data_IF_300947327770
#
_entry.id   IF_300947327770
#
_cell.length_a   1.000
_cell.length_b   1.000
_cell.length_c   1.000
_cell.angle_alpha   90.00
_cell.angle_beta   90.00
_cell.angle_gamma   90.00
#
_symmetry.space_group_name_H-M   'P 1'
#
loop_
_entity.id
_entity.type
_entity.pdbx_description
1 polymer ?
#
# COMPACT_ATOMS: atom_id res chain seq x y z
N UNK A 1 20.36 11.33 16.55
CA UNK A 1 19.04 10.84 17.15
C UNK A 1 18.98 11.89 18.20
N UNK A 2 19.07 12.90 18.81
CA UNK A 2 18.72 13.43 19.82
C UNK A 2 17.28 13.37 20.41
N UNK A 3 17.69 12.49 21.93
CA UNK A 3 16.93 13.10 22.63
C UNK A 3 16.78 13.99 23.38
N UNK A 4 15.80 14.22 23.71
CA UNK A 4 15.31 15.78 24.29
C UNK A 4 14.97 15.31 25.09
N UNK A 5 15.58 16.28 26.43
CA UNK A 5 16.15 15.55 27.54
C UNK A 5 15.30 16.83 28.88
N UNK A 6 14.86 17.45 28.14
CA UNK A 6 13.66 18.29 29.07
C UNK A 6 12.53 17.44 30.07
N UNK A 7 12.33 16.24 29.87
CA UNK A 7 11.46 15.74 30.77
C UNK A 7 12.41 14.99 32.17
N UNK A 8 13.49 15.58 32.36
CA UNK A 8 14.05 14.80 32.84
C UNK A 8 14.55 15.63 34.19
N UNK A 9 14.06 16.57 34.43
CA UNK A 9 14.28 17.15 35.72
C UNK A 9 13.55 17.38 36.94
N UNK A 10 12.58 16.33 37.08
CA UNK A 10 11.85 15.92 38.06
C UNK A 10 12.86 14.61 39.12
N UNK A 11 13.95 14.38 38.41
CA UNK A 11 14.89 13.17 39.17
C UNK A 11 15.94 14.21 40.04
N UNK A 12 16.80 13.65 40.95
CA UNK A 12 17.83 14.16 41.26
C UNK A 12 18.55 14.34 40.60
N UNK A 13 19.16 15.38 40.13
CA UNK A 13 20.49 15.34 38.70
C UNK A 13 21.37 14.61 38.36
N UNK A 14 21.99 13.89 39.66
CA UNK A 14 23.00 13.44 39.91
C UNK A 14 22.74 11.79 39.34
N UNK A 15 21.51 11.18 40.10
CA UNK A 15 20.99 9.52 39.48
C UNK A 15 20.50 10.11 37.75
N UNK A 16 19.94 10.98 37.13
CA UNK A 16 19.43 11.27 36.17
C UNK A 16 20.76 11.58 34.66
N UNK A 17 22.14 12.19 35.41
CA UNK A 17 23.09 12.39 34.39
C UNK A 17 23.57 11.15 34.39
N UNK A 18 23.66 10.22 35.50
CA UNK A 18 24.36 8.50 35.75
C UNK A 18 23.45 7.90 34.15
N UNK A 19 22.49 8.17 34.58
CA UNK A 19 21.25 7.48 33.47
C UNK A 19 21.17 7.99 32.21
N UNK A 20 21.40 8.97 31.80
CA UNK A 20 21.77 9.70 30.76
C UNK A 20 23.08 9.34 30.47
N UNK A 21 24.12 9.06 30.93
CA UNK A 21 25.48 8.82 30.36
C UNK A 21 25.37 7.49 29.92
N UNK A 22 24.67 6.35 30.72
CA UNK A 22 24.74 4.61 30.97
C UNK A 22 23.57 4.84 29.35
N UNK A 23 22.49 5.06 29.21
CA UNK A 23 22.07 5.28 27.96
C UNK A 23 22.84 5.85 26.97
N UNK A 24 23.75 6.81 26.83
CA UNK A 24 24.50 7.55 25.80
C UNK A 24 25.22 6.19 25.32
N UNK A 25 25.81 5.36 26.51
CA UNK A 25 27.29 5.22 26.47
C UNK A 25 27.52 3.78 26.22
N UNK A 26 26.57 2.93 26.71
CA UNK A 26 26.75 0.86 27.18
C UNK A 26 26.28 0.60 25.82
N UNK A 27 27.01 -0.48 25.57
CA UNK A 27 26.65 -1.71 25.32
C UNK A 27 25.69 -2.53 26.29
N UNK A 28 25.72 -2.12 27.35
CA UNK A 28 25.25 -2.98 28.51
C UNK A 28 24.05 -3.65 28.52
N UNK A 29 23.68 -4.29 27.82
CA UNK A 29 22.17 -4.81 27.22
C UNK A 29 21.43 -4.84 28.88
N UNK A 30 22.06 -6.11 29.78
CA UNK A 30 21.53 -6.37 31.06
C UNK A 30 21.00 -4.90 31.58
N UNK A 31 21.63 -4.09 31.68
CA UNK A 31 21.82 -2.33 32.38
C UNK A 31 20.23 -2.16 32.22
N UNK A 32 19.96 -1.72 30.37
CA UNK A 32 18.77 -1.51 30.20
C UNK A 32 17.29 -2.63 30.92
N UNK A 33 17.90 -3.77 30.28
CA UNK A 33 16.83 -4.75 30.86
C UNK A 33 16.20 -4.30 32.56
N UNK A 34 17.17 -4.09 33.34
CA UNK A 34 16.91 -3.64 34.37
C UNK A 34 16.03 -2.67 35.36
N UNK A 35 15.87 -2.13 34.11
CA UNK A 35 15.66 -0.51 34.25
C UNK A 35 13.98 -0.63 35.23
N UNK A 36 13.63 0.14 36.19
CA UNK A 36 12.05 0.05 36.46
C UNK A 36 10.91 0.66 35.37
N UNK A 37 9.68 0.07 35.77
CA UNK A 37 8.65 0.66 35.14
C UNK A 37 8.37 1.88 35.68
N UNK A 38 8.50 2.49 36.84
CA UNK A 38 8.06 3.12 37.62
C UNK A 38 9.47 4.79 37.38
N UNK A 39 10.16 4.73 36.75
CA UNK A 39 10.66 5.57 35.77
C UNK A 39 10.56 5.50 34.41
N UNK A 40 9.08 5.41 33.99
CA UNK A 40 8.05 5.62 32.77
C UNK A 40 9.42 6.46 31.59
N UNK A 41 9.83 7.62 31.68
CA UNK A 41 10.22 8.26 30.33
C UNK A 41 12.08 7.47 30.25
N UNK A 42 12.00 6.89 31.41
CA UNK A 42 13.48 6.74 31.16
C UNK A 42 13.79 5.05 30.86
N UNK A 43 12.83 4.27 31.20
CA UNK A 43 12.28 3.21 30.93
C UNK A 43 12.00 3.08 29.28
N UNK A 44 10.94 3.86 28.86
CA UNK A 44 10.62 4.51 27.77
C UNK A 44 12.23 4.44 26.40
N UNK A 45 12.72 5.42 27.05
CA UNK A 45 14.59 5.34 26.27
C UNK A 45 15.08 4.10 26.35
N UNK A 46 15.04 3.61 27.24
CA UNK A 46 16.07 2.30 27.19
C UNK A 46 15.29 1.10 26.51
N UNK A 47 14.38 0.75 26.90
CA UNK A 47 13.24 0.13 25.60
C UNK A 47 13.83 0.35 24.44
N UNK A 48 13.51 1.36 24.07
CA UNK A 48 14.02 1.71 22.24
C UNK A 48 15.66 1.44 22.39
N UNK A 49 16.13 1.88 23.23
CA UNK A 49 17.59 1.66 23.27
C UNK A 49 18.07 -0.24 22.71
N UNK A 50 16.93 -0.92 23.79
CA UNK A 50 17.59 -1.90 23.95
C UNK A 50 16.82 -2.68 22.36
N UNK A 51 15.78 -2.09 21.85
CA UNK A 51 15.46 -2.71 20.86
C UNK A 51 15.75 -2.28 19.26
N UNK A 52 16.92 -1.40 19.56
CA UNK A 52 17.83 -1.27 18.44
C UNK A 52 19.57 -1.69 18.17
N UNK A 53 19.96 -2.43 20.07
CA UNK A 53 20.78 -2.95 20.08
C UNK A 53 20.57 -4.17 19.45
N UNK A 54 19.41 -4.92 19.74
CA UNK A 54 18.97 -6.69 19.44
C UNK A 54 18.14 -6.76 18.48
N UNK A 55 18.47 -5.38 17.47
CA UNK A 55 17.71 -5.55 16.15
C UNK A 55 16.35 -6.20 16.48
N UNK A 56 15.63 -5.77 17.63
CA UNK A 56 13.90 -5.75 17.64
C UNK A 56 13.04 -4.95 17.02
N UNK A 57 12.53 -5.63 15.71
CA UNK A 57 11.48 -4.54 14.84
C UNK A 57 10.25 -3.90 15.99
N UNK A 58 10.42 -2.41 15.99
CA UNK A 58 8.99 -1.64 16.48
C UNK A 58 8.96 -0.56 15.79
N UNK A 59 8.02 0.31 16.04
CA UNK A 59 7.26 1.24 15.47
C UNK A 59 7.40 2.27 16.52
N UNK A 60 7.48 3.83 16.35
CA UNK A 60 7.60 4.73 17.33
C UNK A 60 6.22 5.79 16.69
N UNK A 61 5.19 6.13 17.61
CA UNK A 61 4.71 7.30 17.05
C UNK A 61 4.05 8.14 18.25
N UNK A 62 3.57 9.41 17.87
CA UNK A 62 3.58 10.17 18.95
C UNK A 62 1.48 10.70 18.56
N UNK A 63 0.82 10.74 19.83
CA UNK A 63 -0.12 11.40 20.19
C UNK A 63 -0.48 12.52 21.12
N UNK A 64 -1.86 13.03 20.81
CA UNK A 64 -1.73 14.44 21.68
C UNK A 64 -3.03 14.05 22.52
N UNK A 65 -3.35 13.92 24.05
CA UNK A 65 -3.60 13.86 24.73
C UNK A 65 -3.78 15.36 25.38
N UNK A 66 -5.19 15.25 25.69
CA UNK A 66 -5.70 16.01 27.15
C UNK A 66 -5.55 15.73 28.74
N UNK A 67 -4.29 16.42 28.96
CA UNK A 67 -4.24 15.34 30.22
C UNK A 67 -4.67 16.62 31.31
N UNK A 68 -4.62 15.94 32.54
CA UNK A 68 -5.14 16.49 34.01
C UNK A 68 -5.50 18.10 34.13
N UNK A 69 -4.70 18.82 33.42
CA UNK A 69 -4.32 20.51 33.66
C UNK A 69 -3.59 20.84 32.50
N UNK A 70 -2.92 20.11 31.34
CA UNK A 70 -2.56 21.24 29.75
C UNK A 70 -2.88 19.72 29.17
N UNK A 71 -2.70 19.74 27.67
CA UNK A 71 -2.38 18.96 26.64
C UNK A 71 -1.12 18.57 26.33
N UNK A 72 -0.88 17.64 26.01
CA UNK A 72 0.29 17.03 25.82
C UNK A 72 0.72 15.89 24.73
N UNK A 73 1.96 15.93 24.21
CA UNK A 73 2.48 15.23 23.13
C UNK A 73 2.63 13.76 23.60
N UNK A 74 2.26 12.73 23.68
CA UNK A 74 2.67 11.46 24.04
C UNK A 74 3.31 10.58 22.81
N UNK A 75 4.92 10.07 23.37
CA UNK A 75 5.26 8.92 22.10
C UNK A 75 4.99 7.37 22.86
N UNK A 76 4.93 6.64 21.49
CA UNK A 76 4.18 5.12 22.03
C UNK A 76 5.36 4.68 21.19
N UNK A 77 6.19 3.14 21.81
CA UNK A 77 6.62 2.06 21.11
C UNK A 77 5.79 1.03 20.63
N UNK A 78 5.98 0.62 19.47
CA UNK A 78 4.69 -0.64 19.71
C UNK A 78 5.61 -1.64 18.83
N UNK A 79 6.03 -3.19 19.30
CA UNK A 79 6.16 -4.08 19.12
C UNK A 79 6.00 -5.67 19.23
N UNK A 80 6.46 -6.66 18.37
CA UNK A 80 5.52 -7.59 18.61
C UNK A 80 6.45 -8.38 19.78
N UNK A 81 5.10 -9.06 20.53
CA UNK A 81 5.27 -9.65 21.85
C UNK A 81 4.37 -11.09 21.88
N UNK A 82 4.94 -11.88 22.21
CA UNK A 82 4.71 -13.34 22.56
C UNK A 82 3.77 -13.47 23.88
N UNK A 83 3.65 -12.34 24.85
CA UNK A 83 2.31 -12.97 25.86
C UNK A 83 1.89 -11.42 25.93
N UNK A 84 1.30 -10.89 25.23
CA UNK A 84 1.21 -9.11 25.68
C UNK A 84 0.12 -8.95 26.33
N UNK A 85 0.48 -8.60 27.48
CA UNK A 85 -0.25 -8.66 28.77
C UNK A 85 -0.77 -6.99 29.14
N UNK A 86 -0.50 -6.19 28.10
CA UNK A 86 -0.77 -4.75 28.60
C UNK A 86 -2.46 -4.02 28.12
N UNK A 87 -3.43 -4.20 28.82
CA UNK A 87 -4.96 -3.68 29.08
C UNK A 87 -4.98 -2.64 27.72
N UNK A 88 -4.39 -1.76 27.55
CA UNK A 88 -4.33 -0.37 26.17
C UNK A 88 -4.42 -1.05 24.97
N UNK A 89 -3.60 -2.37 24.93
CA UNK A 89 -3.53 -3.07 23.55
C UNK A 89 -4.82 -4.20 23.02
N UNK A 90 -5.49 -4.23 24.13
CA UNK A 90 -6.32 -5.09 24.07
C UNK A 90 -7.23 -4.71 22.38
N UNK A 91 -8.06 -3.84 22.31
CA UNK A 91 -8.79 -3.27 21.26
C UNK A 91 -8.23 -3.24 20.13
N UNK A 92 -6.90 -3.06 19.83
CA UNK A 92 -6.20 -2.41 18.91
C UNK A 92 -5.88 -4.26 18.23
N UNK A 93 -5.50 -5.02 19.09
CA UNK A 93 -5.03 -6.30 19.03
C UNK A 93 -6.34 -7.70 18.37
N UNK A 94 -7.23 -6.68 18.78
CA UNK A 94 -8.90 -7.37 18.44
C UNK A 94 -9.05 -7.02 17.03
N UNK A 95 -8.91 -5.87 16.77
CA UNK A 95 -9.34 -5.34 15.41
C UNK A 95 -8.33 -6.04 13.98
N UNK A 96 -6.97 -5.61 14.36
CA UNK A 96 -5.75 -5.99 14.01
C UNK A 96 -5.49 -7.87 13.39
N UNK A 97 -6.38 -8.14 14.70
CA UNK A 97 -6.21 -9.29 14.35
C UNK A 97 -4.69 -10.39 14.65
N UNK A 98 -3.40 -9.22 15.67
CA UNK A 98 -2.11 -8.99 15.44
C UNK A 98 -1.57 -8.96 17.34
N UNK A 99 -0.73 -9.74 17.47
CA UNK A 99 -0.41 -9.37 18.73
C UNK A 99 0.97 -8.58 18.96
N UNK A 100 0.67 -7.65 19.79
CA UNK A 100 1.93 -6.85 19.69
C UNK A 100 1.66 -5.89 20.95
N UNK A 101 2.92 -5.00 21.86
CA UNK A 101 2.91 -4.67 22.97
C UNK A 101 3.33 -3.42 22.69
N UNK A 102 3.11 -2.27 23.95
CA UNK A 102 3.09 -1.04 23.45
C UNK A 102 3.87 -0.26 25.11
N UNK A 103 4.82 0.63 24.39
CA UNK A 103 5.19 0.97 25.82
C UNK A 103 5.30 2.65 25.82
N UNK A 104 4.40 3.25 26.58
CA UNK A 104 4.29 4.58 26.33
C UNK A 104 5.75 5.86 27.46
N UNK A 105 5.74 6.81 26.84
CA UNK A 105 6.80 7.68 27.45
C UNK A 105 6.08 8.27 28.81
N UNK A 106 4.93 8.68 28.64
CA UNK A 106 3.67 8.93 29.57
C UNK A 106 2.32 8.47 30.23
N UNK A 107 1.80 7.69 31.09
CA UNK A 107 0.82 7.22 30.94
C UNK A 107 -0.48 8.18 32.14
N UNK A 108 0.08 9.56 32.19
CA UNK A 108 -0.91 10.46 32.19
C UNK A 108 -1.86 11.58 31.68
N UNK A 109 -2.76 10.24 31.30
CA UNK A 109 -3.28 10.72 30.28
C UNK A 109 -4.54 9.62 30.21
N UNK A 110 -6.00 10.42 30.01
CA UNK A 110 -7.30 10.24 29.88
C UNK A 110 -7.93 9.74 28.64
N UNK A 111 -8.47 8.36 28.87
CA UNK A 111 -9.29 8.39 27.39
C UNK A 111 -8.81 7.27 26.54
N UNK A 112 -9.21 7.49 25.42
CA UNK A 112 -8.86 6.55 23.92
C UNK A 112 -8.31 7.35 23.21
N UNK A 113 -7.77 8.13 23.90
CA UNK A 113 -7.05 9.49 22.44
C UNK A 113 -5.69 8.62 21.78
N UNK A 114 -5.16 7.66 22.51
CA UNK A 114 -4.18 6.84 21.66
C UNK A 114 -4.53 6.00 21.07
N UNK A 115 -5.94 5.46 20.64
CA UNK A 115 -5.91 3.97 19.59
C UNK A 115 -6.04 4.25 18.50
N UNK A 116 -6.11 5.36 18.15
CA UNK A 116 -5.63 6.01 16.06
C UNK A 116 -3.89 5.89 16.08
N UNK A 117 -3.16 6.24 17.11
CA UNK A 117 -1.71 6.09 17.23
C UNK A 117 -1.59 4.48 17.12
N UNK A 118 -2.03 3.98 18.28
CA UNK A 118 -1.77 2.61 18.57
C UNK A 118 -1.88 1.71 17.62
N UNK A 119 -3.07 2.16 16.99
CA UNK A 119 -3.60 1.29 15.44
C UNK A 119 -2.11 1.30 14.26
N UNK A 120 -2.27 2.83 14.04
CA UNK A 120 -0.53 3.13 12.97
C UNK A 120 0.22 2.40 13.04
N UNK A 121 0.56 2.58 14.39
CA UNK A 121 2.20 2.16 14.82
C UNK A 121 2.09 0.70 14.58
N UNK A 122 0.86 -0.35 15.09
CA UNK A 122 0.44 -1.74 14.89
C UNK A 122 0.44 -1.92 13.88
N UNK A 123 -0.22 -1.29 12.62
CA UNK A 123 -0.25 -1.88 11.19
C UNK A 123 0.99 -1.71 10.83
N UNK A 124 1.84 -0.34 11.14
CA UNK A 124 3.09 0.45 9.89
C UNK A 124 4.13 -1.27 10.54
N UNK A 125 3.51 -1.39 12.08
CA UNK A 125 5.32 -3.10 12.63
C UNK A 125 4.60 -4.24 11.71
N UNK A 126 3.36 -4.50 11.37
CA UNK A 126 2.70 -5.42 10.37
C UNK A 126 3.62 -5.35 9.45
N UNK A 127 2.66 -4.85 8.43
CA UNK A 127 3.27 -4.38 7.29
C UNK A 127 4.74 -3.94 6.88
N UNK A 128 5.69 -3.62 8.02
CA UNK A 128 6.92 -2.93 7.77
C UNK A 128 6.91 -1.38 7.28
N UNK A 129 6.03 -0.48 7.25
CA UNK A 129 5.94 0.50 6.51
C UNK A 129 6.49 1.66 7.95
N UNK A 130 7.04 2.46 6.77
CA UNK A 130 7.50 3.80 7.97
C UNK A 130 6.44 5.47 8.19
N UNK A 131 6.56 5.76 8.73
CA UNK A 131 5.52 6.68 9.91
C UNK A 131 6.36 7.68 9.29
N UNK A 132 5.02 8.94 8.84
CA UNK A 132 6.06 10.36 8.72
C UNK A 132 6.29 11.08 9.75
N UNK A 133 7.16 11.43 9.75
CA UNK A 133 7.40 11.85 11.35
C UNK A 133 7.19 13.14 11.41
N UNK A 134 6.67 13.85 10.68
CA UNK A 134 5.57 15.01 11.10
C UNK A 134 4.35 14.86 11.49
N UNK A 135 3.89 13.73 11.71
CA UNK A 135 2.53 13.56 11.86
C UNK A 135 2.79 12.93 13.60
N UNK A 136 1.67 13.42 14.18
CA UNK A 136 0.76 13.05 15.38
C UNK A 136 -0.83 13.05 15.17
N UNK A 137 -1.13 11.66 16.38
CA UNK A 137 -2.37 10.92 16.37
C UNK A 137 -3.54 11.63 17.53
N UNK A 138 -4.54 11.37 17.35
CA UNK A 138 -5.79 11.42 18.33
C UNK A 138 -6.56 10.96 17.61
N UNK A 139 -7.12 9.72 18.69
CA UNK A 139 -9.03 9.41 17.99
C UNK A 139 -9.13 8.07 18.57
N UNK A 140 -10.44 7.92 18.97
CA UNK A 140 -11.05 6.80 19.44
C UNK A 140 -11.62 6.28 18.17
N UNK A 141 -11.00 5.01 18.17
CA UNK A 141 -11.39 4.29 16.86
C UNK A 141 -12.68 3.35 17.52
N UNK A 142 -13.96 3.87 16.81
CA UNK A 142 -15.11 2.63 17.25
C UNK A 142 -15.19 1.30 16.28
N UNK A 143 -16.27 0.58 16.66
CA UNK A 143 -16.74 -0.99 16.18
C UNK A 143 -16.83 -0.79 14.89
N UNK A 144 -17.41 0.63 14.49
CA UNK A 144 -17.37 0.77 12.73
C UNK A 144 -16.12 1.07 12.17
N UNK A 145 -14.81 1.23 12.72
CA UNK A 145 -13.49 1.97 12.23
C UNK A 145 -14.13 3.01 11.81
N UNK A 146 -15.10 4.10 12.56
CA UNK A 146 -14.78 5.39 12.04
C UNK A 146 -13.63 5.99 13.54
N UNK A 147 -13.47 7.22 13.04
CA UNK A 147 -12.68 7.93 14.05
C UNK A 147 -13.03 9.18 14.88
N UNK A 148 -13.47 9.58 16.26
CA UNK A 148 -13.82 10.65 17.11
C UNK A 148 -12.42 10.79 17.59
N UNK A 149 -12.59 11.98 17.72
CA UNK A 149 -11.58 12.69 18.56
C UNK A 149 -12.55 14.07 19.22
N UNK A 150 -12.16 13.64 20.56
CA UNK A 150 -12.73 14.84 21.55
C UNK A 150 -11.55 15.65 22.09
N UNK A 151 -12.18 16.87 21.60
CA UNK A 151 -11.10 17.79 22.56
C UNK A 151 -10.21 18.48 20.42
N UNK A 152 -10.96 18.28 19.70
CA UNK A 152 -10.42 18.42 18.26
C UNK A 152 -9.70 19.69 18.44
N UNK A 153 -10.30 20.58 18.31
CA UNK A 153 -9.61 21.99 17.74
C UNK A 153 -8.65 22.21 18.94
N UNK A 154 -8.30 21.82 19.68
CA UNK A 154 -7.38 22.54 21.11
C UNK A 154 -6.32 21.19 20.78
N UNK A 155 -6.88 20.18 20.60
CA UNK A 155 -5.87 19.11 20.32
C UNK A 155 -5.02 20.11 19.01
N UNK A 156 -5.30 20.43 17.96
CA UNK A 156 -4.91 20.70 16.37
C UNK A 156 -4.42 21.79 17.08
N UNK A 157 -4.64 22.72 17.47
CA UNK A 157 -3.81 24.14 18.18
C UNK A 157 -2.41 23.68 18.46
N UNK A 158 -2.29 22.55 19.69
CA UNK A 158 -1.39 22.29 20.27
C UNK A 158 -0.21 21.20 19.83
N UNK A 159 -0.76 20.72 18.69
CA UNK A 159 -0.17 19.72 17.68
C UNK A 159 0.32 20.48 16.59
N UNK A 160 0.31 22.18 16.24
CA UNK A 160 0.75 22.95 15.80
C UNK A 160 1.41 23.84 16.08
N UNK A 161 1.22 24.30 17.65
CA UNK A 161 2.45 24.41 18.46
C UNK A 161 4.11 23.88 19.09
N UNK A 162 3.09 22.47 17.86
CA UNK A 162 4.57 21.54 17.95
C UNK A 162 5.24 21.58 16.69
N UNK A 163 4.68 21.88 15.83
CA UNK A 163 5.62 22.00 14.73
C UNK A 163 4.90 20.28 13.82
N UNK A 164 3.70 19.44 14.51
CA UNK A 164 3.16 18.61 13.84
C UNK A 164 1.97 18.98 13.35
N UNK A 165 1.65 17.80 12.49
CA UNK A 165 0.33 17.64 12.04
C UNK A 165 -0.65 16.29 12.57
N UNK A 166 -1.43 17.30 12.90
CA UNK A 166 -2.56 15.93 13.67
C UNK A 166 -3.64 15.48 12.52
N UNK A 167 -3.76 14.24 12.99
CA UNK A 167 -4.45 13.38 12.33
C UNK A 167 -5.65 12.82 13.51
N UNK A 168 -6.73 12.68 12.87
CA UNK A 168 -7.90 12.95 13.96
C UNK A 168 -9.19 13.54 13.54
N UNK A 169 -9.16 13.84 12.59
CA UNK A 169 -11.24 14.35 11.75
C UNK A 169 -11.38 12.90 10.79
N UNK A 170 -13.04 12.89 11.04
CA UNK A 170 -13.59 12.12 10.19
C UNK A 170 -13.13 11.24 8.30
N UNK A 171 -12.22 10.90 8.90
CA UNK A 171 -11.67 9.82 8.09
C UNK A 171 -11.82 8.76 8.51
N UNK A 172 -11.92 7.55 7.30
CA UNK A 172 -12.15 6.34 7.33
C UNK A 172 -10.24 5.71 7.62
N UNK A 173 -10.48 4.58 8.62
CA UNK A 173 -9.29 4.17 8.97
C UNK A 173 -8.22 4.13 7.54
N UNK A 174 -8.58 3.91 6.14
CA UNK A 174 -7.96 3.61 4.85
C UNK A 174 -7.49 4.64 4.50
N UNK A 175 -7.85 6.19 4.60
CA UNK A 175 -7.69 7.30 4.21
C UNK A 175 -6.54 7.78 5.14
N UNK A 176 -6.72 7.50 6.24
CA UNK A 176 -5.42 7.76 7.22
C UNK A 176 -4.19 6.84 6.62
N UNK A 177 -4.15 5.84 6.67
CA UNK A 177 -2.84 5.01 6.43
C UNK A 177 -2.48 5.24 5.23
N UNK A 178 -2.99 5.26 4.08
CA UNK A 178 -2.61 6.38 2.58
C UNK A 178 -1.83 7.57 2.75
N UNK A 179 -2.62 8.46 3.90
CA UNK A 179 -1.98 10.21 4.17
C UNK A 179 -0.53 9.91 5.14
N UNK A 180 -0.55 8.74 5.74
CA UNK A 180 0.04 8.38 6.68
C UNK A 180 1.60 7.59 6.54
N UNK A 181 1.72 6.67 5.98
CA UNK A 181 2.70 5.58 5.77
C UNK A 181 3.69 6.33 3.88
N UNK A 182 5.50 6.09 4.76
CA UNK A 182 5.66 6.16 3.60
C UNK A 182 5.71 5.14 2.19
N UNK A 183 4.98 5.57 1.15
CA UNK A 183 4.98 4.15 0.29
C UNK A 183 6.60 3.36 0.03
N UNK A 184 6.54 2.28 0.16
CA UNK A 184 7.48 1.44 -0.39
C UNK A 184 7.44 1.23 -1.89
N UNK A 185 8.81 1.50 -2.68
CA UNK A 185 8.80 1.76 -4.07
C UNK A 185 9.02 0.33 -4.14
N UNK A 186 8.38 -0.19 -5.20
CA UNK A 186 8.64 -1.63 -5.29
C UNK A 186 8.42 -1.99 -6.48
N UNK A 187 9.58 -3.05 -7.19
CA UNK A 187 9.84 -2.82 -8.45
C UNK A 187 10.04 -4.45 -8.68
N UNK A 188 9.00 -5.06 -9.96
CA UNK A 188 8.40 -6.51 -10.36
C UNK A 188 9.46 -6.74 -11.36
N UNK A 189 10.44 -7.29 -11.68
CA UNK A 189 11.18 -7.78 -12.91
C UNK A 189 11.10 -9.53 -13.44
N UNK A 190 10.54 -9.48 -14.43
CA UNK A 190 10.27 -10.79 -15.07
C UNK A 190 11.12 -11.10 -16.19
N UNK A 191 12.46 -11.23 -15.79
CA UNK A 191 13.65 -11.58 -16.28
C UNK A 191 14.97 -12.12 -15.62
N UNK A 192 15.81 -12.80 -16.40
CA UNK A 192 16.68 -13.40 -15.26
C UNK A 192 18.13 -12.81 -15.07
N UNK A 193 18.20 -11.32 -14.78
CA UNK A 193 18.36 -10.10 -14.65
C UNK A 193 18.85 -10.14 -12.82
N UNK A 194 19.62 -10.27 -12.32
CA UNK A 194 19.89 -9.13 -10.97
C UNK A 194 20.18 -7.75 -11.31
N UNK A 195 19.20 -6.94 -10.69
CA UNK A 195 19.22 -5.78 -10.95
C UNK A 195 18.66 -4.93 -9.52
N UNK A 196 19.59 -3.97 -9.19
CA UNK A 196 19.40 -3.54 -7.92
C UNK A 196 18.93 -1.80 -8.26
N UNK A 197 18.08 -1.49 -8.21
CA UNK A 197 17.44 -0.20 -8.41
C UNK A 197 17.34 0.73 -7.31
N UNK A 198 18.54 1.85 -7.00
CA UNK A 198 18.14 2.41 -5.88
C UNK A 198 16.40 3.29 -5.48
N UNK A 199 16.67 3.09 -3.88
CA UNK A 199 15.15 3.68 -3.66
C UNK A 199 14.03 2.18 -3.95
N UNK A 200 14.64 0.96 -4.96
CA UNK A 200 13.54 0.45 -5.06
C UNK A 200 13.49 -1.18 -4.01
N UNK A 201 12.57 -2.15 -3.24
CA UNK A 201 12.37 -3.50 -3.26
C UNK A 201 12.30 -3.85 -4.26
N UNK A 202 12.97 -4.88 -4.88
CA UNK A 202 13.23 -5.40 -6.15
C UNK A 202 12.51 -7.09 -5.78
N UNK A 203 11.83 -7.32 -6.67
CA UNK A 203 11.35 -9.27 -6.33
C UNK A 203 11.89 -9.48 -7.94
N UNK A 204 12.34 -10.44 -8.00
CA UNK A 204 12.54 -11.09 -9.29
C UNK A 204 12.20 -12.51 -9.94
N UNK A 205 11.06 -12.39 -10.20
CA UNK A 205 10.02 -13.60 -10.47
C UNK A 205 10.97 -14.51 -12.24
N UNK A 206 12.01 -14.22 -12.43
CA UNK A 206 12.40 -14.78 -13.39
C UNK A 206 11.72 -14.70 -14.63
N UNK A 207 12.27 -15.97 -16.11
CA UNK A 207 11.70 -15.72 -17.21
C UNK A 207 10.08 -17.00 -17.30
N UNK A 208 9.57 -15.90 -17.13
CA UNK A 208 8.10 -16.59 -17.28
C UNK A 208 7.64 -18.02 -18.09
N UNK A 209 7.13 -18.54 -17.90
CA UNK A 209 7.01 -19.92 -18.72
C UNK A 209 5.35 -19.35 -19.83
N UNK A 210 5.61 -20.66 -21.16
CA UNK A 210 4.81 -20.06 -21.88
C UNK A 210 3.21 -20.19 -21.51
N UNK A 211 3.26 -21.09 -20.51
CA UNK A 211 1.49 -21.48 -19.75
C UNK A 211 1.68 -21.26 -18.43
N UNK A 212 0.36 -20.49 -17.68
CA UNK A 212 -0.16 -21.08 -16.40
C UNK A 212 0.85 -20.00 -15.69
N UNK A 213 0.46 -18.82 -15.36
CA UNK A 213 1.41 -17.79 -14.68
C UNK A 213 0.31 -17.32 -13.00
N UNK A 214 -0.29 -18.38 -13.21
CA UNK A 214 -1.02 -18.36 -11.66
C UNK A 214 -0.45 -17.94 -10.61
N UNK A 215 0.41 -19.34 -10.17
CA UNK A 215 1.04 -19.45 -8.70
C UNK A 215 2.59 -18.22 -9.01
N UNK A 216 3.12 -17.78 -10.38
CA UNK A 216 3.89 -16.58 -10.14
C UNK A 216 2.99 -15.70 -10.26
N UNK A 217 1.59 -14.93 -10.27
CA UNK A 217 0.93 -13.89 -9.93
C UNK A 217 0.80 -13.73 -8.93
N UNK A 218 0.38 -14.78 -8.02
CA UNK A 218 -0.22 -14.95 -6.56
C UNK A 218 1.12 -15.00 -5.61
N UNK A 219 2.47 -15.45 -6.14
CA UNK A 219 3.40 -14.60 -5.23
C UNK A 219 4.16 -13.43 -5.17
N UNK A 220 3.45 -12.55 -6.69
CA UNK A 220 4.34 -11.38 -6.71
C UNK A 220 3.41 -10.90 -6.82
N UNK A 221 2.16 -10.97 -6.39
CA UNK A 221 0.66 -10.09 -5.91
C UNK A 221 1.05 -9.80 -3.79
N UNK A 222 1.43 -10.93 -3.62
CA UNK A 222 1.99 -11.16 -1.86
C UNK A 222 2.88 -10.41 -1.54
N UNK A 223 4.23 -9.81 -2.61
CA UNK A 223 5.03 -9.31 -2.34
C UNK A 223 4.65 -7.11 -2.31
N UNK A 224 3.72 -6.89 -2.89
CA UNK A 224 2.97 -5.59 -3.00
C UNK A 224 1.76 -5.30 -1.84
N UNK A 225 2.06 -4.34 -1.01
CA UNK A 225 1.34 -4.03 -0.08
C UNK A 225 0.31 -2.90 -0.33
N UNK A 226 -0.59 -2.71 0.38
CA UNK A 226 -1.58 -1.66 0.29
C UNK A 226 -0.43 -0.13 0.23
N UNK A 227 -1.06 1.03 -0.52
CA UNK A 227 -0.57 2.45 -0.22
C UNK A 227 1.34 2.03 -1.32
N UNK A 228 1.94 0.85 -1.95
CA UNK A 228 2.87 0.86 -2.22
C UNK A 228 3.12 2.05 -3.55
N UNK A 229 4.58 2.36 -3.85
CA UNK A 229 4.37 2.81 -5.19
C UNK A 229 4.77 1.19 -6.01
N UNK A 230 4.28 1.22 -7.32
CA UNK A 230 4.70 0.01 -7.54
C UNK A 230 4.84 0.26 -9.05
N UNK A 231 6.20 -0.70 -9.72
CA UNK A 231 6.74 -0.52 -10.50
C UNK A 231 7.07 -2.04 -11.54
N UNK A 232 7.28 -1.91 -12.85
CA UNK A 232 6.94 -2.79 -13.82
C UNK A 232 7.63 -3.23 -14.56
N UNK A 233 8.75 -3.90 -14.23
CA UNK A 233 9.71 -4.70 -16.19
C UNK A 233 9.41 -6.29 -15.91
N UNK A 234 8.28 -6.26 -16.57
CA UNK A 234 7.73 -7.65 -16.83
C UNK A 234 6.56 -7.16 -18.24
N UNK A 235 5.87 -8.49 -19.01
CA UNK A 235 4.66 -8.39 -19.76
C UNK A 235 3.48 -7.66 -19.33
N UNK A 236 2.64 -6.96 -20.41
CA UNK A 236 1.66 -6.21 -20.15
C UNK A 236 0.78 -7.50 -19.03
N UNK A 237 0.19 -8.33 -19.72
CA UNK A 237 -0.55 -9.37 -19.55
C UNK A 237 0.08 -10.25 -18.04
N UNK A 238 1.42 -10.01 -17.34
CA UNK A 238 1.83 -10.11 -16.27
C UNK A 238 1.09 -9.21 -15.03
N UNK A 239 1.33 -8.32 -15.62
CA UNK A 239 0.98 -6.58 -15.08
C UNK A 239 -0.23 -6.49 -14.62
N UNK A 240 -1.09 -7.08 -15.37
CA UNK A 240 -2.23 -6.89 -15.48
C UNK A 240 -3.09 -8.58 -14.91
N UNK A 241 -2.65 -9.73 -14.09
CA UNK A 241 -2.55 -10.44 -13.51
C UNK A 241 -2.66 -10.17 -11.88
N UNK A 242 -1.19 -9.30 -11.81
CA UNK A 242 -1.09 -9.01 -10.24
C UNK A 242 -2.40 -7.78 -10.02
N UNK A 243 -2.44 -6.96 -11.24
CA UNK A 243 -3.49 -5.82 -10.63
C UNK A 243 -4.42 -6.61 -10.46
N UNK A 244 -5.37 -7.53 -10.93
CA UNK A 244 -6.47 -8.62 -11.29
C UNK A 244 -6.86 -9.43 -9.68
N UNK A 245 -5.63 -9.69 -9.35
CA UNK A 245 -5.24 -10.51 -8.28
C UNK A 245 -5.51 -9.40 -6.95
N UNK A 246 -4.75 -7.98 -7.16
CA UNK A 246 -4.77 -7.50 -5.54
C UNK A 246 -6.49 -6.45 -5.73
N UNK A 247 -7.10 -6.42 -6.60
CA UNK A 247 -7.70 -5.40 -7.13
C UNK A 247 -8.01 -4.40 -6.56
N UNK A 248 -9.19 -3.37 -6.80
CA UNK A 248 -9.22 -1.95 -6.29
C UNK A 248 -9.50 -1.69 -4.67
N UNK A 249 -9.19 -2.71 -3.64
CA UNK A 249 -9.37 -2.61 -2.19
C UNK A 249 -8.47 -1.12 -1.80
N UNK A 250 -7.49 -1.41 -2.36
CA UNK A 250 -6.18 -0.47 -1.92
C UNK A 250 -5.78 0.38 -3.06
N UNK A 251 -5.13 1.47 -2.47
CA UNK A 251 -4.55 2.71 -3.86
C UNK A 251 -3.03 1.97 -3.92
N UNK A 252 -3.30 1.60 -4.82
CA UNK A 252 -1.50 1.93 -5.17
C UNK A 252 -1.11 3.09 -6.20
N UNK A 253 0.50 3.73 -6.12
CA UNK A 253 0.94 4.52 -7.47
C UNK A 253 1.72 3.55 -8.13
N UNK A 254 1.17 3.78 -9.57
CA UNK A 254 1.84 3.25 -10.61
C UNK A 254 2.74 3.72 -10.97
N UNK A 255 3.93 3.83 -11.01
CA UNK A 255 5.27 3.91 -11.46
C UNK A 255 5.69 3.54 -12.94
N UNK A 256 5.96 4.71 -13.80
CA UNK A 256 6.29 4.35 -15.19
C UNK A 256 7.47 4.74 -15.44
N UNK A 257 8.45 3.71 -16.34
CA UNK A 257 9.93 4.44 -16.18
C UNK A 257 10.31 4.67 -18.02
N UNK A 258 10.30 6.02 -17.90
CA UNK A 258 10.90 6.79 -19.14
C UNK A 258 11.85 8.03 -18.93
N UNK A 259 12.87 7.53 -19.89
CA UNK A 259 13.78 8.69 -20.10
C UNK A 259 15.04 8.85 -19.12
N UNK A 260 15.42 7.45 -18.50
CA UNK A 260 16.19 7.29 -17.72
C UNK A 260 15.77 7.07 -15.72
N UNK A 261 13.94 8.01 -15.57
CA UNK A 261 13.49 7.39 -14.47
C UNK A 261 12.36 7.05 -14.35
N UNK A 262 11.42 6.91 -13.09
CA UNK A 262 10.28 6.80 -12.55
C UNK A 262 9.47 7.66 -12.37
N UNK A 263 8.59 7.78 -13.19
CA UNK A 263 7.54 8.87 -13.02
C UNK A 263 6.40 8.63 -12.58
N UNK A 264 5.85 9.01 -11.81
CA UNK A 264 4.27 8.73 -11.06
C UNK A 264 3.21 8.65 -12.79
N UNK A 265 2.77 7.58 -13.18
CA UNK A 265 1.90 6.99 -14.23
C UNK A 265 -0.09 7.72 -13.56
N UNK A 266 -0.13 6.63 -12.97
CA UNK A 266 -1.50 6.87 -12.40
C UNK A 266 -1.38 6.06 -11.39
N UNK A 267 -3.02 6.46 -10.45
CA UNK A 267 -3.05 6.02 -9.17
C UNK A 267 -4.35 5.08 -9.24
N UNK A 268 -4.51 3.57 -8.60
CA UNK A 268 -5.18 2.69 -8.68
C UNK A 268 -6.38 3.17 -7.81
N UNK A 269 -7.27 4.57 -7.67
CA UNK A 269 -8.26 4.90 -7.11
C UNK A 269 -9.70 4.38 -7.40
N UNK A 270 -10.57 4.33 -6.85
CA UNK A 270 -11.92 3.86 -6.91
C UNK A 270 -13.06 4.82 -8.52
N UNK A 271 -12.25 5.73 -9.12
CA UNK A 271 -12.21 6.96 -9.98
C UNK A 271 -12.34 5.72 -11.65
N UNK A 272 -11.21 4.52 -11.42
CA UNK A 272 -11.31 4.04 -12.55
C UNK A 272 -12.41 2.94 -12.81
N UNK A 273 -13.35 3.11 -11.42
CA UNK A 273 -14.41 2.56 -12.03
C UNK A 273 -15.31 3.21 -12.05
N UNK A 274 -15.50 4.41 -12.39
CA UNK A 274 -16.54 5.42 -12.08
C UNK A 274 -16.38 5.14 -13.47
N UNK A 275 -17.97 4.52 -13.91
CA UNK A 275 -19.19 4.64 -15.18
C UNK A 275 -19.10 5.54 -15.94
N UNK A 276 -18.94 5.83 -17.02
CA UNK A 276 -19.17 7.68 -18.11
C UNK A 276 -18.76 6.25 -19.38
N UNK A 277 -19.84 6.10 -20.19
CA UNK A 277 -19.58 6.19 -21.51
C UNK A 277 -18.92 6.86 -22.78
N UNK A 278 -18.87 7.88 -22.33
CA UNK A 278 -17.40 9.17 -23.32
C UNK A 278 -16.28 8.20 -23.63
N UNK A 279 -16.06 7.82 -24.68
CA UNK A 279 -14.74 7.09 -25.55
C UNK A 279 -14.16 8.14 -26.09
N UNK A 280 -14.22 9.23 -25.73
CA UNK A 280 -13.00 10.33 -26.44
C UNK A 280 -11.78 9.98 -26.78
N UNK A 281 -11.25 9.00 -25.89
CA UNK A 281 -10.03 8.51 -26.31
C UNK A 281 -9.80 6.86 -27.23
N UNK A 282 -11.19 6.62 -27.52
CA UNK A 282 -11.07 5.07 -27.71
C UNK A 282 -11.83 4.89 -29.41
N UNK A 283 -11.39 4.33 -30.15
CA UNK A 283 -12.40 3.62 -30.98
C UNK A 283 -12.48 1.93 -30.74
N UNK A 284 -13.62 2.15 -31.11
CA UNK A 284 -14.16 0.49 -30.80
C UNK A 284 -14.89 -0.15 -31.88
N UNK A 285 -14.54 -0.91 -32.50
CA UNK A 285 -15.13 -1.80 -33.60
C UNK A 285 -16.74 -2.42 -33.09
N UNK A 286 -17.86 -2.63 -34.05
CA UNK A 286 -18.74 -3.49 -33.36
C UNK A 286 -18.62 -4.88 -34.21
N UNK A 287 -19.84 -5.31 -33.48
CA UNK A 287 -19.94 -6.80 -33.84
C UNK A 287 -21.36 -6.74 -34.27
N UNK A 288 -21.78 -7.24 -35.85
CA UNK A 288 -23.10 -7.49 -36.19
C UNK A 288 -23.93 -8.07 -35.11
N UNK A 289 -23.07 -10.01 -34.69
CA UNK A 289 -23.90 -10.44 -33.86
C UNK A 289 -23.54 -10.38 -32.66
N UNK A 290 -24.38 -10.78 -31.50
CA UNK A 290 -23.77 -10.91 -30.02
C UNK A 290 -23.20 -12.42 -29.83
N UNK A 291 -21.73 -12.85 -29.75
CA UNK A 291 -21.26 -14.14 -29.80
C UNK A 291 -21.06 -14.13 -28.40
N UNK A 292 -21.66 -15.89 -27.83
CA UNK A 292 -21.21 -16.41 -26.61
C UNK A 292 -19.85 -16.12 -26.45
N UNK A 293 -18.72 -15.96 -27.10
CA UNK A 293 -17.00 -16.03 -26.62
C UNK A 293 -16.67 -15.26 -27.82
N UNK A 294 -15.64 -14.26 -27.49
CA UNK A 294 -15.56 -13.17 -27.87
C UNK A 294 -13.59 -12.79 -27.79
N UNK A 295 -12.89 -12.21 -28.99
CA UNK A 295 -11.65 -12.04 -28.46
C UNK A 295 -11.73 -10.37 -28.21
N UNK A 296 -11.19 -10.14 -27.18
CA UNK A 296 -10.70 -8.47 -26.91
C UNK A 296 -9.67 -8.39 -26.98
N UNK A 297 -9.15 -7.91 -28.50
CA UNK A 297 -7.89 -7.02 -28.43
C UNK A 297 -7.66 -5.37 -27.83
N UNK A 298 -6.96 -5.21 -26.79
CA UNK A 298 -6.43 -3.90 -26.73
C UNK A 298 -5.17 -3.39 -27.32
N UNK A 299 -5.20 -2.64 -28.12
CA UNK A 299 -4.12 -2.10 -29.07
C UNK A 299 -4.03 -0.48 -28.71
N UNK A 300 -2.99 -0.07 -27.89
CA UNK A 300 -2.52 0.89 -26.93
C UNK A 300 -0.57 1.35 -27.00
N UNK A 301 -0.15 0.29 -27.23
CA UNK A 301 1.32 0.50 -27.79
C UNK A 301 1.56 -0.18 -29.15
N UNK A 302 2.78 0.46 -29.98
CA UNK A 302 3.43 -0.20 -31.00
C UNK A 302 2.90 -0.90 -31.56
N UNK A 303 2.94 -2.07 -31.32
CA UNK A 303 2.64 -3.62 -31.64
C UNK A 303 1.27 -3.93 -31.90
N UNK A 304 0.43 -4.15 -33.44
CA UNK A 304 -0.74 -4.58 -33.19
C UNK A 304 -0.76 -5.89 -32.76
N UNK A 305 -1.33 -6.40 -31.61
CA UNK A 305 -2.08 -7.57 -31.00
C UNK A 305 -2.86 -8.34 -32.46
N UNK A 306 -3.10 -9.48 -32.64
CA UNK A 306 -3.77 -10.53 -33.44
C UNK A 306 -4.52 -11.37 -32.28
N UNK A 307 -5.69 -11.80 -33.09
CA UNK A 307 -6.37 -12.76 -32.43
C UNK A 307 -5.69 -13.87 -31.72
N UNK A 308 -6.04 -14.29 -30.82
CA UNK A 308 -5.77 -15.97 -30.19
C UNK A 308 -6.01 -16.53 -30.71
N UNK A 309 -7.26 -17.25 -30.94
CA UNK A 309 -8.21 -17.99 -31.95
C UNK A 309 -9.11 -17.08 -33.11
N UNK A 310 -9.71 -18.02 -33.45
CA UNK A 310 -10.78 -17.87 -34.81
C UNK A 310 -11.95 -17.07 -33.77
N UNK A 311 -12.54 -16.61 -32.88
CA UNK A 311 -13.77 -16.24 -32.57
C UNK A 311 -13.92 -14.78 -32.99
N UNK A 312 -14.85 -14.50 -32.97
CA UNK A 312 -15.48 -13.27 -33.25
C UNK A 312 -14.40 -11.46 -32.19
N UNK A 313 -13.97 -11.07 -33.24
CA UNK A 313 -12.80 -10.40 -32.57
C UNK A 313 -13.64 -8.62 -32.45
N UNK A 314 -13.24 -8.23 -31.21
CA UNK A 314 -13.76 -6.74 -31.28
C UNK A 314 -12.07 -6.32 -30.44
N UNK A 315 -11.61 -4.83 -31.00
CA UNK A 315 -10.82 -4.22 -31.24
C UNK A 315 -11.07 -3.12 -30.11
N UNK A 316 -10.29 -2.59 -29.36
CA UNK A 316 -10.26 -1.42 -28.60
C UNK A 316 -9.12 -0.67 -28.74
N UNK A 317 -9.01 0.23 -29.27
CA UNK A 317 -7.80 1.12 -29.50
C UNK A 317 -7.60 2.48 -29.28
N UNK A 318 -7.10 3.06 -29.09
CA UNK A 318 -6.74 4.68 -28.87
C UNK A 318 -6.45 5.02 -29.69
N UNK A 319 -7.25 6.07 -30.25
CA UNK A 319 -7.54 7.20 -31.35
C UNK A 319 -6.36 7.78 -31.85
N UNK A 320 -5.46 8.11 -31.14
CA UNK A 320 -3.98 8.33 -31.38
C UNK A 320 -3.29 7.42 -31.54
N UNK A 321 -2.26 6.73 -31.87
CA UNK A 321 -1.48 5.48 -32.21
C UNK A 321 0.12 6.11 -31.56
N UNK A 322 0.70 4.82 -30.98
CA UNK A 322 2.38 4.92 -31.33
C UNK A 322 2.78 5.31 -29.90
N UNK A 323 1.74 6.31 -28.97
CA UNK A 323 2.71 6.45 -27.72
C UNK A 323 1.21 7.22 -26.95
N UNK A 324 1.12 6.70 -26.10
CA UNK A 324 -0.05 7.60 -24.85
C UNK A 324 0.41 8.41 -24.32
N UNK A 325 -0.01 9.84 -23.84
CA UNK A 325 0.77 10.53 -22.99
C UNK A 325 0.70 10.15 -21.36
N UNK A 326 1.29 10.24 -20.75
CA UNK A 326 1.06 9.89 -19.13
C UNK A 326 0.17 9.96 -18.55
N UNK A 327 -0.50 11.08 -18.25
CA UNK A 327 -1.15 12.31 -18.16
C UNK A 327 -2.57 11.76 -18.42
N UNK A 328 -2.74 10.86 -19.79
CA UNK A 328 -3.99 10.52 -20.43
C UNK A 328 -4.15 8.87 -19.65
N UNK A 329 -3.00 8.41 -19.21
CA UNK A 329 -2.93 7.12 -18.76
C UNK A 329 -4.44 6.56 -17.90
N UNK A 330 -4.66 7.23 -16.75
CA UNK A 330 -5.83 7.23 -15.59
C UNK A 330 -7.05 7.80 -16.53
N UNK A 331 -7.39 7.95 -17.38
CA UNK A 331 -8.64 8.38 -18.37
C UNK A 331 -8.34 7.35 -19.14
N UNK A 332 -7.64 6.76 -20.25
CA UNK A 332 -7.87 5.90 -21.11
C UNK A 332 -7.94 4.84 -20.39
N UNK A 333 -7.10 4.37 -19.32
CA UNK A 333 -7.42 3.35 -18.69
C UNK A 333 -8.92 3.15 -18.27
N UNK A 334 -9.94 3.86 -17.45
CA UNK A 334 -10.84 4.20 -17.09
C UNK A 334 -12.13 4.00 -18.23
N UNK A 335 -11.67 4.37 -19.28
CA UNK A 335 -12.19 4.29 -20.99
C UNK A 335 -12.52 2.90 -20.75
N UNK A 336 -11.61 1.75 -21.15
CA UNK A 336 -11.12 0.47 -21.63
C UNK A 336 -12.08 -0.29 -20.55
N UNK A 337 -11.93 0.17 -19.34
CA UNK A 337 -12.44 -0.82 -18.09
C UNK A 337 -14.42 -0.57 -18.62
N UNK A 338 -15.00 0.66 -18.62
CA UNK A 338 -16.24 1.05 -19.09
C UNK A 338 -16.41 0.96 -20.67
N UNK A 339 -15.17 0.30 -21.40
CA UNK A 339 -15.83 0.29 -22.98
C UNK A 339 -16.04 -1.61 -22.57
N UNK A 340 -15.36 -2.05 -21.56
CA UNK A 340 -15.82 -3.95 -21.62
C UNK A 340 -16.73 -4.26 -20.82
N UNK A 341 -17.17 -3.24 -19.74
CA UNK A 341 -18.73 -3.05 -19.51
C UNK A 341 -19.28 -2.91 -20.20
N UNK A 342 -19.34 -2.23 -21.42
CA UNK A 342 -20.56 -1.70 -22.10
C UNK A 342 -20.90 -2.53 -23.01
N UNK A 343 -19.54 -3.34 -23.65
CA UNK A 343 -19.78 -4.72 -24.30
C UNK A 343 -20.23 -5.80 -23.62
N UNK A 344 -19.76 -6.09 -22.29
CA UNK A 344 -20.59 -7.25 -22.00
C UNK A 344 -22.29 -7.06 -21.75
N UNK A 345 -22.38 -5.73 -21.91
CA UNK A 345 -24.02 -5.10 -21.39
C UNK A 345 -24.45 -5.49 -22.95
N UNK A 346 -24.22 -5.14 -23.79
CA UNK A 346 -24.49 -5.08 -25.66
C UNK A 346 -24.47 -6.72 -25.66
N UNK A 347 -23.44 -7.12 -25.56
CA UNK A 347 -23.41 -8.33 -26.52
C UNK A 347 -24.21 -9.78 -25.39
N UNK A 348 -23.77 -9.49 -24.24
CA UNK A 348 -24.35 -10.62 -23.34
C UNK A 348 -22.88 -12.19 -23.45
N UNK A 349 -21.65 -11.50 -23.35
CA UNK A 349 -21.08 -12.36 -23.82
C UNK A 349 -20.50 -13.48 -22.64
N UNK A 350 -20.57 -14.47 -22.73
CA UNK A 350 -19.68 -16.01 -21.32
C UNK A 350 -18.52 -15.83 -21.25
N UNK A 351 -18.05 -15.63 -22.23
CA UNK A 351 -16.21 -15.53 -22.12
C UNK A 351 -15.48 -14.91 -23.16
N UNK A 352 -14.27 -14.35 -22.56
CA UNK A 352 -13.40 -13.58 -22.90
C UNK A 352 -12.18 -14.00 -23.28
N UNK A 353 -11.65 -14.12 -24.40
CA UNK A 353 -10.24 -14.33 -24.99
C UNK A 353 -9.59 -13.14 -24.86
N UNK A 354 -8.70 -12.05 -23.86
CA UNK A 354 -8.26 -10.89 -23.59
C UNK A 354 -6.65 -10.89 -24.49
N UNK A 355 -6.49 -10.27 -25.00
CA UNK A 355 -4.94 -10.17 -25.34
C UNK A 355 -4.96 -8.53 -25.11
N UNK A 356 -3.57 -7.90 -24.86
CA UNK A 356 -3.22 -6.62 -23.90
C UNK A 356 -1.98 -6.50 -24.63
N UNK A 357 -1.96 -5.24 -26.22
CA UNK A 357 -0.84 -4.40 -26.20
C UNK A 357 -0.87 -3.28 -25.94
N UNK A 358 -0.27 -2.94 -24.88
CA UNK A 358 -0.30 -1.62 -24.12
C UNK A 358 0.73 -1.56 -22.79
N UNK A 359 0.66 0.01 -22.65
CA UNK A 359 1.52 0.00 -21.36
C UNK A 359 1.53 -0.72 -20.32
N UNK A 360 2.80 -1.18 -19.50
CA UNK A 360 2.63 -2.02 -18.46
C UNK A 360 1.94 -1.60 -17.47
N UNK A 361 2.11 -0.14 -17.11
CA UNK A 361 1.47 0.65 -16.03
C UNK A 361 -0.64 0.81 -16.10
N UNK A 362 -0.51 0.74 -17.53
CA UNK A 362 -2.11 0.99 -17.85
C UNK A 362 -2.61 -0.54 -17.23
N UNK A 363 -1.50 -1.70 -17.84
CA UNK A 363 -2.46 -3.17 -18.20
C UNK A 363 -2.25 -2.88 -16.21
N UNK A 364 -1.62 -2.91 -15.45
CA UNK A 364 -1.30 -3.26 -13.94
C UNK A 364 -3.19 -2.95 -13.22
N UNK A 365 -3.20 -1.32 -13.87
CA UNK A 365 -3.93 -0.47 -13.16
C UNK A 365 -5.85 -1.01 -13.91
N UNK A 366 -5.82 -1.93 -15.50
CA UNK A 366 -7.28 -2.36 -15.61
C UNK A 366 -7.23 -2.76 -14.99
N UNK A 367 -5.88 -4.51 -14.51
CA UNK A 367 -6.35 -5.14 -13.64
C UNK A 367 -6.49 -5.35 -12.76
N UNK A 368 -6.38 -4.03 -11.45
CA UNK A 368 -7.16 -3.58 -10.80
C UNK A 368 -8.62 -3.23 -10.69
N UNK A 369 -8.96 -2.47 -11.84
CA UNK A 369 -10.30 -1.89 -12.34
C UNK A 369 -10.96 -3.38 -12.86
N UNK A 370 -10.85 -4.59 -13.34
CA UNK A 370 -11.46 -5.60 -13.67
C UNK A 370 -11.45 -6.56 -12.83
N UNK A 371 -10.51 -7.03 -11.41
CA UNK A 371 -10.36 -7.78 -10.91
C UNK A 371 -10.80 -9.02 -11.32
N UNK A 372 -11.44 -9.91 -11.19
CA UNK A 372 -11.75 -11.52 -11.04
C UNK A 372 -13.04 -11.88 -11.72
N UNK A 373 -13.94 -10.40 -11.84
CA UNK A 373 -15.04 -10.64 -12.38
C UNK A 373 -15.50 -11.23 -13.57
N UNK A 374 -14.73 -10.72 -14.70
CA UNK A 374 -14.55 -11.07 -15.76
C UNK A 374 -14.30 -12.70 -15.99
N UNK A 375 -14.69 -13.57 -16.93
CA UNK A 375 -14.87 -14.98 -17.41
C UNK A 375 -13.77 -14.42 -18.59
N UNK A 376 -12.85 -14.34 -18.08
CA UNK A 376 -11.29 -13.84 -19.37
C UNK A 376 -10.16 -15.20 -19.06
N UNK A 377 -9.99 -15.57 -20.47
CA UNK A 377 -8.92 -16.19 -20.22
C UNK A 377 -7.38 -15.15 -21.39
N UNK A 378 -6.74 -14.93 -20.67
CA UNK A 378 -5.65 -13.79 -20.74
C UNK A 378 -4.62 -14.01 -21.49
N UNK A 379 -3.89 -13.78 -22.31
CA UNK A 379 -2.95 -14.45 -23.99
C UNK A 379 -1.91 -13.40 -23.94
N UNK A 380 -0.49 -14.12 -23.97
CA UNK A 380 0.64 -13.64 -24.49
C UNK A 380 1.40 -14.00 -25.02
N UNK A 381 1.73 -12.61 -26.00
CA UNK A 381 2.69 -13.39 -26.89
C UNK A 381 3.92 -13.50 -26.91
N UNK A 382 4.57 -14.45 -27.58
CA UNK A 382 5.49 -14.69 -26.92
C UNK A 382 6.64 -15.22 -28.64
N UNK A 383 8.01 -14.07 -28.73
CA UNK A 383 8.80 -13.42 -29.22
C UNK A 383 9.36 -14.60 -30.53
N UNK A 384 9.49 -15.57 -29.44
CA UNK A 384 10.04 -16.72 -29.78
C UNK A 384 9.64 -18.11 -30.34
N UNK A 385 8.43 -17.69 -30.15
CA UNK A 385 7.04 -18.46 -30.66
C UNK A 385 6.45 -18.06 -32.12
N UNK A 386 6.61 -16.89 -31.86
CA UNK A 386 5.44 -15.93 -32.48
C UNK A 386 4.21 -16.12 -32.71
N UNK A 387 3.78 -16.72 -31.03
CA UNK A 387 2.36 -17.06 -31.16
C UNK A 387 2.17 -16.56 -29.72
N UNK A 388 0.96 -16.27 -29.54
CA UNK A 388 -0.06 -16.24 -28.74
C UNK A 388 -0.31 -17.58 -27.81
N UNK A 389 -0.09 -17.44 -26.81
CA UNK A 389 -0.22 -18.67 -25.57
C UNK A 389 -1.28 -18.33 -23.91
N UNK A 390 -2.35 -18.95 -23.98
CA UNK A 390 -3.12 -18.55 -22.31
C UNK A 390 -1.83 -18.47 -21.39
N UNK A 391 -2.06 -17.64 -20.90
CA UNK A 391 -0.91 -17.43 -19.24
C UNK A 391 -1.98 -17.51 -18.46
N UNK A 392 -2.94 -17.22 -18.28
CA UNK A 392 -4.09 -17.57 -17.00
C UNK A 392 -5.44 -17.42 -17.53
N UNK A 393 -6.70 -18.04 -16.13
CA UNK A 393 -7.76 -17.31 -16.54
C UNK A 393 -7.77 -16.40 -15.31
N UNK A 394 -8.36 -15.66 -15.34
CA UNK A 394 -9.08 -14.09 -14.34
C UNK A 394 -9.78 -15.53 -13.30
N UNK A 395 -10.15 -16.13 -13.47
CA UNK A 395 -11.26 -17.03 -12.40
C UNK A 395 -10.17 -17.59 -11.48
N UNK A 396 -8.70 -18.32 -12.34
CA UNK A 396 -8.06 -18.92 -11.25
C UNK A 396 -7.09 -18.19 -10.44
N UNK A 397 -7.45 -16.66 -10.30
CA UNK A 397 -7.19 -15.76 -9.45
C UNK A 397 -7.67 -15.79 -8.22
N UNK A 398 -9.10 -16.34 -8.13
CA UNK A 398 -9.57 -16.38 -6.73
C UNK A 398 -8.61 -17.08 -5.55
#
# INVERSE_FOLDING_TARGET
MTINLDYLDNLNPKRLEILKEQIKNSHDIETLRNIPENYRSIYYCAQKRLFELENIAFKETEFVAIGNSKNKLIKIIVFKAKNPNNHYTKKIKELLKFDFDAIFNDENFDGGSYNLAMYVAAYALMHNKNIKENYCFSGIIDESLKIKTPGLQEKQKYANSKNKILIGENLNLHEILNQVFMPDRKLILARNEQLSVPGFKVLNVGNLPKIDWTSTIKQAAKFIEPFDEVAFNCPASFAFGIGAYLGSIYPYKVLHFQSGQYLQALDTDRELKTIDYNFSELVINTLESAPKELNILLHFASHEPTAPTNKPTIKIEAKVKGNIPIENYKETTRQINNAINYLKRQYQFKKVNLVLSMPVAMAFALGCAIGKFLNASVYHYFFDSGSYFKVFNLSDLS
#
